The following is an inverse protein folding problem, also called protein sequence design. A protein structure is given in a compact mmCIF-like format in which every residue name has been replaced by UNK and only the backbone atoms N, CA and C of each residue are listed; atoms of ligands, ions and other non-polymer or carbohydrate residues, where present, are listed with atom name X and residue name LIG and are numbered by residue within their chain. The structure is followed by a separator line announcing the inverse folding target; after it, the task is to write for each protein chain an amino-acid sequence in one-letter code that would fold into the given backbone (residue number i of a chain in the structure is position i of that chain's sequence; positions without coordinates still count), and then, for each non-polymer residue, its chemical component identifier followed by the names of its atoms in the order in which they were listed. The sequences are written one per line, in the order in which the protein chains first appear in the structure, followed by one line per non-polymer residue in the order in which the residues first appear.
data_IF_050873653304
#
_entry.id   IF_050873653304
#
_cell.length_a   1.000
_cell.length_b   1.000
_cell.length_c   1.000
_cell.angle_alpha   90.00
_cell.angle_beta   90.00
_cell.angle_gamma   90.00
#
_symmetry.space_group_name_H-M   'P 1'
#
loop_
_entity.id
_entity.type
_entity.pdbx_description
1 polymer ?
#
# COMPACT_ATOMS: atom_id res chain seq x y z
N UNK A 1 0.96 8.12 -11.07
CA UNK A 1 0.71 9.46 -11.78
C UNK A 1 -1.16 9.53 -11.50
N UNK A 2 -2.03 8.37 -11.18
CA UNK A 2 -3.22 8.44 -10.90
C UNK A 2 -3.45 9.54 -9.59
N UNK A 3 -3.02 8.60 -8.32
CA UNK A 3 -3.11 9.42 -7.15
C UNK A 3 -2.19 11.07 -7.10
N UNK A 4 -1.56 11.36 -7.38
CA UNK A 4 -1.08 12.99 -7.95
C UNK A 4 -2.30 13.86 -8.67
N UNK A 5 -2.84 13.32 -9.39
CA UNK A 5 -3.68 13.89 -10.05
C UNK A 5 -5.26 14.05 -9.35
N UNK A 6 -5.27 12.89 -8.61
CA UNK A 6 -6.57 12.86 -7.41
C UNK A 6 -6.37 13.86 -6.69
N UNK A 7 -5.45 13.67 -6.08
CA UNK A 7 -5.00 15.08 -4.98
C UNK A 7 -4.79 15.92 -5.73
N UNK A 8 -4.73 16.60 -6.50
CA UNK A 8 -4.30 18.09 -7.37
C UNK A 8 -5.70 18.34 -7.30
N UNK A 9 -7.11 17.18 -7.64
CA UNK A 9 -8.18 17.80 -7.90
C UNK A 9 -8.80 17.98 -6.63
N UNK A 10 -8.45 17.19 -5.81
CA UNK A 10 -9.40 17.20 -4.31
C UNK A 10 -9.10 18.71 -3.73
N UNK A 11 -7.58 18.84 -4.07
CA UNK A 11 -6.93 19.98 -3.44
C UNK A 11 -7.47 21.27 -3.90
N UNK A 12 -7.62 21.49 -5.34
CA UNK A 12 -8.20 22.17 -6.19
C UNK A 12 -10.04 22.80 -5.91
N UNK A 13 -10.59 21.92 -5.33
CA UNK A 13 -12.01 21.91 -4.57
C UNK A 13 -11.98 22.12 -3.39
N UNK A 14 -11.12 21.96 -3.09
CA UNK A 14 -11.15 22.24 -1.10
C UNK A 14 -10.77 23.47 -0.76
N UNK A 15 -9.77 24.08 -1.78
CA UNK A 15 -9.60 25.87 -2.08
C UNK A 15 -10.18 26.53 -2.47
N UNK A 16 -10.86 26.57 -4.06
CA UNK A 16 -12.16 26.44 -4.31
C UNK A 16 -13.42 26.77 -3.22
N UNK A 17 -13.69 25.98 -2.59
CA UNK A 17 -14.53 25.72 -1.52
C UNK A 17 -14.65 27.23 -0.62
N UNK A 18 -13.18 26.76 -0.10
CA UNK A 18 -12.68 27.42 1.04
C UNK A 18 -12.58 28.86 1.09
N UNK A 19 -12.18 29.78 -0.55
CA UNK A 19 -12.44 30.94 -0.59
C UNK A 19 -13.77 31.21 -1.03
N UNK A 20 -14.52 30.52 -2.00
CA UNK A 20 -16.07 31.14 -1.90
C UNK A 20 -16.77 31.35 -0.68
N UNK A 21 -16.44 30.56 1.11
CA UNK A 21 -17.65 30.85 1.84
C UNK A 21 -16.56 31.50 2.85
N UNK A 22 -15.47 31.92 2.60
CA UNK A 22 -14.55 32.95 3.32
C UNK A 22 -14.23 32.04 4.44
N UNK A 23 -14.20 30.68 4.36
CA UNK A 23 -13.97 29.71 5.24
C UNK A 23 -12.71 29.34 5.13
N UNK A 24 -10.98 29.04 5.79
CA UNK A 24 -9.77 28.21 5.73
C UNK A 24 -10.05 26.89 6.37
N UNK A 25 -11.14 26.78 7.26
CA UNK A 25 -11.18 25.41 8.00
C UNK A 25 -11.21 24.49 7.31
N UNK A 26 -12.12 24.59 5.87
CA UNK A 26 -12.58 23.58 4.86
C UNK A 26 -11.29 23.52 3.89
N UNK A 27 -9.89 23.74 4.73
CA UNK A 27 -8.88 23.18 3.66
C UNK A 27 -8.83 21.92 4.20
N UNK A 28 -8.89 21.77 5.41
CA UNK A 28 -8.72 20.08 6.21
C UNK A 28 -9.73 18.86 5.60
N UNK A 29 -10.61 19.44 4.61
CA UNK A 29 -11.45 18.17 3.62
C UNK A 29 -10.42 17.70 2.80
N UNK A 30 -9.57 18.46 2.76
CA UNK A 30 -8.82 18.00 1.71
C UNK A 30 -7.99 16.74 2.10
N UNK A 31 -7.19 16.68 3.54
CA UNK A 31 -6.91 15.86 4.24
C UNK A 31 -7.56 14.35 4.29
N UNK A 32 -8.81 14.61 5.02
CA UNK A 32 -10.14 13.83 5.05
C UNK A 32 -10.44 12.80 3.72
N UNK A 33 -10.45 13.93 2.51
CA UNK A 33 -10.69 12.98 1.46
C UNK A 33 -10.09 12.15 1.06
N UNK A 34 -8.63 12.72 1.37
CA UNK A 34 -7.29 11.79 0.74
C UNK A 34 -7.14 10.74 1.78
N UNK A 35 -7.28 10.66 2.88
CA UNK A 35 -7.09 9.81 3.39
C UNK A 35 -8.00 8.36 3.57
N UNK A 36 -9.37 8.96 3.09
CA UNK A 36 -10.55 8.22 2.92
C UNK A 36 -10.28 7.12 1.06
N UNK A 37 -9.41 8.13 0.71
CA UNK A 37 -9.79 7.32 -0.54
C UNK A 37 -8.70 6.69 -0.61
N UNK A 38 -7.19 7.14 -0.19
CA UNK A 38 -5.66 6.56 -0.23
C UNK A 38 -5.45 5.84 1.26
N UNK A 39 -5.98 6.21 1.73
CA UNK A 39 -4.82 6.17 3.53
C UNK A 39 -4.52 4.59 3.51
N UNK A 40 -5.49 3.95 3.72
CA UNK A 40 -5.47 2.61 3.52
C UNK A 40 -5.03 1.55 2.69
N UNK A 41 -4.60 2.10 1.41
CA UNK A 41 -3.86 1.31 0.84
C UNK A 41 -2.70 1.67 0.50
N UNK A 42 -2.31 2.98 0.80
CA UNK A 42 -0.98 3.52 1.14
C UNK A 42 0.09 2.66 2.82
N UNK A 43 -1.30 2.80 3.75
CA UNK A 43 -0.68 1.87 5.12
C UNK A 43 -0.03 0.36 4.82
N UNK A 44 -0.84 -0.34 3.83
CA UNK A 44 -1.02 -1.23 3.29
C UNK A 44 0.49 -1.78 2.65
N UNK A 45 0.68 -0.73 1.46
CA UNK A 45 1.90 -0.49 1.04
C UNK A 45 3.53 -0.10 1.98
N UNK A 46 2.95 0.51 2.68
CA UNK A 46 3.89 0.65 3.90
C UNK A 46 4.67 -0.38 4.14
N UNK A 47 3.60 -0.96 5.00
CA UNK A 47 4.03 -2.02 5.39
C UNK A 47 4.48 -3.84 4.90
N UNK A 48 3.84 -3.70 3.54
CA UNK A 48 4.38 -4.61 2.77
C UNK A 48 6.01 -4.04 2.34
N UNK A 49 5.88 -2.44 2.04
CA UNK A 49 7.45 -2.24 1.84
C UNK A 49 8.30 -2.37 3.06
N UNK A 50 7.82 -2.31 4.08
CA UNK A 50 8.83 -2.81 5.31
C UNK A 50 9.23 -4.11 5.64
N UNK A 51 8.43 -5.08 5.23
CA UNK A 51 8.74 -6.59 5.16
C UNK A 51 9.34 -7.02 4.34
N UNK A 52 9.43 -6.65 2.65
CA UNK A 52 10.49 -6.49 1.57
C UNK A 52 11.39 -6.23 2.39
N UNK A 53 11.80 -5.02 2.54
CA UNK A 53 13.57 -4.21 2.98
C UNK A 53 13.99 -4.88 4.06
N UNK A 54 13.22 -5.88 4.78
CA UNK A 54 14.06 -7.12 5.68
C UNK A 54 14.36 -8.26 5.51
N UNK A 55 14.12 -8.98 3.82
CA UNK A 55 14.14 -10.00 3.55
C UNK A 55 15.51 -9.90 3.22
N UNK A 56 16.19 -10.83 3.28
CA UNK A 56 17.48 -11.35 2.36
C UNK A 56 17.82 -11.64 1.59
N UNK A 57 18.00 -11.69 0.54
CA UNK A 57 18.88 -12.37 -0.84
C UNK A 57 18.45 -13.61 -1.12
N UNK A 58 18.69 -14.58 -0.37
CA UNK A 58 18.20 -15.58 -0.23
C UNK A 58 16.72 -15.76 -0.83
N UNK A 59 16.07 -15.02 0.23
CA UNK A 59 14.20 -14.93 0.36
C UNK A 59 13.90 -14.31 -0.91
N UNK A 60 14.56 -13.06 -0.85
CA UNK A 60 14.37 -12.41 -2.25
C UNK A 60 14.55 -13.14 -3.56
N UNK A 61 15.37 -14.47 -3.74
CA UNK A 61 15.39 -14.87 -5.12
C UNK A 61 14.54 -16.24 -5.19
N UNK A 62 14.13 -16.52 -3.97
CA UNK A 62 13.08 -17.55 -3.98
C UNK A 62 11.93 -16.81 -4.37
N UNK A 63 11.40 -15.46 -3.95
CA UNK A 63 10.44 -15.06 -4.60
C UNK A 63 10.10 -15.07 -6.19
N UNK A 64 11.31 -14.64 -6.54
CA UNK A 64 11.40 -14.33 -7.95
C UNK A 64 11.24 -15.27 -8.49
N UNK A 65 12.49 -16.46 -8.29
CA UNK A 65 12.02 -17.74 -9.14
C UNK A 65 10.77 -18.84 -8.61
N UNK A 66 10.01 -18.26 -7.80
CA UNK A 66 8.76 -18.53 -7.82
C UNK A 66 7.16 -17.77 -8.77
N UNK A 67 7.64 -16.75 -8.92
CA UNK A 67 6.93 -16.07 -10.57
C UNK A 67 7.13 -16.52 -11.63
N UNK A 68 5.87 -17.38 -11.63
CA UNK A 68 5.49 -18.20 -13.51
C UNK A 68 5.14 -17.30 -13.88
N UNK A 69 4.69 -17.78 -15.23
CA UNK A 69 4.43 -16.71 -16.82
C UNK A 69 2.98 -16.51 -16.11
N UNK A 70 2.09 -17.64 -15.50
CA UNK A 70 0.57 -17.62 -15.23
C UNK A 70 0.63 -16.24 -13.81
N UNK A 71 1.17 -16.01 -13.11
CA UNK A 71 1.35 -15.31 -11.76
C UNK A 71 1.71 -13.97 -12.67
N UNK A 72 2.34 -13.89 -13.68
CA UNK A 72 3.00 -12.58 -13.76
C UNK A 72 1.53 -11.99 -14.76
N UNK A 73 0.75 -12.92 -15.93
CA UNK A 73 -0.14 -12.32 -16.48
C UNK A 73 -1.44 -12.16 -15.77
N UNK A 74 -1.84 -13.00 -14.62
CA UNK A 74 -2.67 -12.31 -13.67
C UNK A 74 -2.36 -11.35 -12.80
N UNK A 75 -1.23 -11.13 -12.63
CA UNK A 75 -1.19 -9.93 -11.86
C UNK A 75 -0.69 -8.56 -13.15
N UNK A 76 -0.92 -8.84 -14.19
CA UNK A 76 -0.85 -7.87 -15.01
C UNK A 76 -1.98 -7.38 -15.66
N UNK A 77 -3.05 -8.55 -15.35
CA UNK A 77 -4.26 -7.88 -16.28
C UNK A 77 -5.12 -7.42 -15.15
N UNK A 78 -5.22 -7.70 -13.86
CA UNK A 78 -5.70 -7.58 -12.75
C UNK A 78 -5.67 -6.55 -11.78
N UNK A 79 -4.66 -5.72 -11.99
CA UNK A 79 -3.87 -4.73 -11.17
C UNK A 79 -3.75 -3.72 -11.67
N UNK A 80 -4.26 -2.21 -10.95
CA UNK A 80 -3.81 -0.88 -11.16
C UNK A 80 -2.62 -0.84 -10.36
N UNK A 81 -1.96 0.25 -11.61
CA UNK A 81 -1.12 0.36 -11.80
C UNK A 81 -0.27 1.20 -10.14
N UNK A 82 -1.31 1.46 -9.61
CA UNK A 82 -1.76 2.92 -8.33
C UNK A 82 -1.76 2.03 -7.08
N UNK A 83 -2.60 0.54 -7.37
CA UNK A 83 -3.19 -0.26 -5.80
C UNK A 83 -2.46 -1.48 -5.95
N UNK A 84 -0.81 -1.58 -5.31
CA UNK A 84 -0.23 -2.65 -5.83
C UNK A 84 -0.09 -3.91 -4.67
N UNK A 85 -1.10 -3.49 -3.62
CA UNK A 85 -1.15 -4.40 -2.60
C UNK A 85 -1.21 -5.58 -2.90
N UNK A 86 -2.74 -6.26 -3.19
CA UNK A 86 -2.91 -7.10 -4.02
C UNK A 86 -1.92 -7.50 -4.58
N UNK A 87 -1.45 -7.54 -5.45
CA UNK A 87 -0.18 -8.24 -6.41
C UNK A 87 1.09 -8.53 -5.25
N UNK A 88 0.94 -7.60 -4.61
CA UNK A 88 2.67 -8.02 -3.28
C UNK A 88 2.10 -9.28 -2.72
N UNK A 89 0.93 -8.92 -1.91
CA UNK A 89 0.18 -10.01 -1.07
C UNK A 89 -0.49 -10.97 -2.01
N UNK A 90 -0.63 -11.58 -3.16
CA UNK A 90 -0.48 -12.66 -4.01
C UNK A 90 0.96 -12.97 -4.51
N UNK A 91 1.60 -12.11 -4.56
CA UNK A 91 3.06 -13.03 -4.71
C UNK A 91 3.96 -13.58 -4.28
N UNK A 92 3.60 -13.43 -2.51
CA UNK A 92 4.26 -13.56 -1.18
C UNK A 92 2.88 -14.88 -0.66
N UNK A 93 1.51 -15.00 -1.45
CA UNK A 93 0.74 -15.89 -0.65
C UNK A 93 0.32 -17.12 -1.71
N UNK A 94 1.32 -16.82 -3.15
CA UNK A 94 0.18 -18.10 -3.63
C UNK A 94 0.91 -19.35 -4.09
N UNK A 95 2.23 -19.41 -2.91
CA UNK A 95 2.83 -21.16 -2.89
C UNK A 95 3.42 -21.23 -1.66
N UNK A 96 2.39 -21.82 -0.69
CA UNK A 96 2.60 -22.27 0.86
C UNK A 96 3.40 -20.69 1.77
N UNK A 97 2.92 -19.79 1.06
CA UNK A 97 3.88 -18.66 2.05
C UNK A 97 2.95 -17.92 2.89
N UNK A 98 1.46 -18.39 2.88
CA UNK A 98 0.93 -17.64 3.88
C UNK A 98 0.82 -18.30 5.61
N UNK A 99 1.58 -19.81 5.72
CA UNK A 99 2.45 -19.88 7.06
C UNK A 99 3.36 -18.75 7.31
N UNK A 100 4.19 -19.11 6.51
CA UNK A 100 5.66 -18.27 6.25
C UNK A 100 5.27 -17.00 6.47
N UNK A 101 4.22 -16.40 5.91
CA UNK A 101 4.04 -14.58 6.15
C UNK A 101 3.19 -14.35 7.08
N UNK A 102 2.25 -15.32 7.60
CA UNK A 102 1.61 -15.24 8.88
C UNK A 102 2.87 -15.14 9.84
N UNK A 103 4.00 -15.97 9.94
CA UNK A 103 4.88 -16.32 10.48
C UNK A 103 6.08 -14.77 10.54
N UNK A 104 6.15 -14.26 9.62
CA UNK A 104 6.60 -13.38 9.61
C UNK A 104 6.24 -12.15 9.79
N UNK A 105 4.48 -11.61 9.41
CA UNK A 105 4.14 -10.73 9.78
C UNK A 105 3.63 -10.90 11.38
N UNK A 106 3.45 -12.13 11.87
CA UNK A 106 3.39 -12.40 13.62
C UNK A 106 4.64 -12.04 14.02
N UNK A 107 5.49 -12.29 13.81
CA UNK A 107 6.49 -11.94 14.62
C UNK A 107 7.09 -10.61 14.27
N UNK A 108 6.98 -9.87 13.19
CA UNK A 108 7.30 -8.34 12.96
C UNK A 108 6.10 -7.57 13.89
N UNK A 109 5.26 -7.91 13.59
CA UNK A 109 3.98 -7.44 14.39
C UNK A 109 4.50 -7.71 15.97
N UNK A 110 4.67 -8.63 16.53
CA UNK A 110 5.28 -8.80 17.56
C UNK A 110 6.24 -7.95 18.59
N UNK A 111 7.45 -8.00 17.46
CA UNK A 111 8.93 -6.92 17.72
C UNK A 111 8.67 -5.39 17.70
N UNK A 112 7.46 -5.15 16.77
CA UNK A 112 6.97 -3.36 16.49
C UNK A 112 5.88 -3.23 18.23
N UNK A 113 5.57 -4.23 18.55
CA UNK A 113 4.34 -3.86 19.84
C UNK A 113 5.62 -4.13 21.14
N UNK A 114 6.26 -4.52 21.02
CA UNK A 114 8.02 -4.71 22.07
C UNK A 114 8.63 -3.63 21.67
N UNK A 115 8.95 -3.20 20.76
CA UNK A 115 9.79 -1.71 21.16
C UNK A 115 9.38 -0.63 21.11
N UNK A 116 7.89 -0.62 21.51
CA UNK A 116 6.77 0.82 22.50
C UNK A 116 6.36 0.63 23.65
N UNK A 117 7.25 -0.28 24.00
CA UNK A 117 7.11 -0.71 25.77
C UNK A 117 8.02 0.11 25.99
#
# INVERSE_FOLDING_TARGET
IFSCGMAGIMAGKAISEALKIGNSSLLKNYEKQWKEKFGKEFEKQNLARKILARLDNNTVNKLFNSITPEIEEDISNKEDFDFHTSSILRLLGMKGSFNTMQALIGGEIKRLVQNKA
#
